data_IF_383339575899
#
_entry.id   IF_383339575899
#
_cell.length_a   1.000
_cell.length_b   1.000
_cell.length_c   1.000
_cell.angle_alpha   90.00
_cell.angle_beta   90.00
_cell.angle_gamma   90.00
#
_symmetry.space_group_name_H-M   'P 1'
#
loop_
_entity.id
_entity.type
_entity.pdbx_description
1 polymer ?
#
# COMPACT_ATOMS: atom_id res chain seq x y z
N UNK A 1 98.28 33.63 41.16
CA UNK A 1 97.63 32.85 41.42
C UNK A 1 97.42 31.46 41.15
N UNK A 2 97.31 30.60 41.54
CA UNK A 2 97.83 28.77 42.12
C UNK A 2 96.87 28.24 40.46
N UNK A 3 97.76 27.68 39.27
CA UNK A 3 97.32 26.95 37.95
C UNK A 3 96.29 25.83 38.76
N UNK A 4 96.02 25.27 39.72
CA UNK A 4 94.91 24.49 39.93
C UNK A 4 93.83 24.69 40.46
N UNK A 5 93.08 26.40 40.25
CA UNK A 5 92.42 27.51 40.46
C UNK A 5 92.10 27.53 38.97
N UNK A 6 92.96 27.81 37.85
CA UNK A 6 92.22 28.00 36.62
C UNK A 6 91.79 26.19 36.55
N UNK A 7 92.29 25.33 36.35
CA UNK A 7 92.24 23.90 36.16
C UNK A 7 90.75 23.70 36.44
N UNK A 8 90.19 24.21 37.84
CA UNK A 8 88.78 23.99 38.05
C UNK A 8 88.24 25.12 38.00
N UNK A 9 87.88 25.76 37.64
CA UNK A 9 87.01 26.61 36.59
C UNK A 9 86.89 26.64 35.37
N UNK A 10 87.68 25.98 34.86
CA UNK A 10 87.33 25.05 33.52
C UNK A 10 86.40 23.78 33.51
N UNK A 11 86.71 23.14 34.82
CA UNK A 11 86.05 21.78 34.89
C UNK A 11 84.39 22.49 35.36
N UNK A 12 84.33 23.38 36.21
CA UNK A 12 82.92 24.26 36.10
C UNK A 12 82.48 24.31 35.60
N UNK A 13 82.83 25.11 34.31
CA UNK A 13 82.27 25.53 32.91
C UNK A 13 81.66 24.39 32.38
N UNK A 14 82.61 23.54 32.43
CA UNK A 14 82.27 22.36 31.21
C UNK A 14 81.47 21.29 31.85
N UNK A 15 81.17 21.52 32.80
CA UNK A 15 80.04 20.89 33.60
C UNK A 15 78.77 21.87 33.78
N UNK A 16 78.77 23.44 33.90
CA UNK A 16 77.69 23.58 33.52
C UNK A 16 77.11 23.87 32.18
N UNK A 17 77.88 23.74 31.12
CA UNK A 17 77.34 23.29 29.48
C UNK A 17 76.67 22.17 29.51
N UNK A 18 77.32 21.08 30.00
CA UNK A 18 76.82 19.59 29.93
C UNK A 18 75.17 20.03 30.62
N UNK A 19 75.56 20.21 32.04
CA UNK A 19 74.06 20.30 32.71
C UNK A 19 72.78 21.17 32.18
N UNK A 20 73.13 22.51 31.21
CA UNK A 20 72.88 23.23 30.51
C UNK A 20 72.46 22.06 29.38
N UNK A 21 72.71 22.13 28.72
CA UNK A 21 72.64 21.09 27.57
C UNK A 21 71.58 20.26 27.25
N UNK A 22 72.02 19.48 28.53
CA UNK A 22 71.16 18.27 29.14
C UNK A 22 69.77 18.35 29.22
N UNK A 23 69.65 19.68 30.26
CA UNK A 23 68.58 20.06 30.74
C UNK A 23 67.42 20.46 29.40
N UNK A 24 68.14 21.40 29.03
CA UNK A 24 67.41 21.70 27.27
C UNK A 24 66.89 20.55 26.32
N UNK A 25 67.91 19.30 26.33
CA UNK A 25 67.66 18.91 25.38
C UNK A 25 66.44 17.71 26.25
N UNK A 26 66.43 17.85 27.32
CA UNK A 26 64.97 17.33 28.31
C UNK A 26 63.58 17.80 27.99
N UNK A 27 63.88 19.23 28.06
CA UNK A 27 62.95 20.02 27.95
C UNK A 27 62.15 19.69 26.32
N UNK A 28 63.01 19.62 25.53
CA UNK A 28 62.70 19.52 24.03
C UNK A 28 62.15 18.22 23.74
N UNK A 29 62.55 16.98 24.45
CA UNK A 29 61.81 15.47 24.14
C UNK A 29 60.42 15.69 25.04
N UNK A 30 60.22 16.42 26.04
CA UNK A 30 58.99 16.50 26.93
C UNK A 30 58.08 17.23 25.98
N UNK A 31 58.69 18.65 25.46
CA UNK A 31 57.45 19.25 24.57
C UNK A 31 57.05 18.20 23.29
N UNK A 32 58.05 17.52 22.54
CA UNK A 32 57.77 17.00 21.51
C UNK A 32 56.80 15.50 21.76
N UNK A 33 57.27 14.66 23.05
CA UNK A 33 56.16 13.87 23.63
C UNK A 33 54.78 14.30 24.08
N UNK A 34 54.68 15.29 23.96
CA UNK A 34 52.94 16.13 25.01
C UNK A 34 52.51 16.95 23.22
N UNK A 35 53.35 17.21 22.51
CA UNK A 35 52.95 17.11 20.73
C UNK A 35 52.38 15.93 20.20
N UNK A 36 53.07 14.72 20.44
CA UNK A 36 52.92 13.54 19.85
C UNK A 36 51.27 13.29 20.50
N UNK A 37 51.48 13.26 21.65
CA UNK A 37 50.50 12.68 22.84
C UNK A 37 48.75 13.60 22.10
N UNK A 38 49.09 14.34 22.17
CA UNK A 38 47.77 15.83 21.47
C UNK A 38 48.10 15.00 19.90
N UNK A 39 48.50 14.81 19.18
CA UNK A 39 48.07 14.60 18.18
C UNK A 39 47.45 12.70 18.07
N UNK A 40 48.13 11.98 18.65
CA UNK A 40 47.60 10.87 18.82
C UNK A 40 46.13 11.06 18.79
N UNK A 41 45.99 11.83 20.32
CA UNK A 41 44.57 11.98 21.10
C UNK A 41 43.21 12.72 20.13
N UNK A 42 44.11 13.58 19.07
CA UNK A 42 43.17 14.04 18.30
C UNK A 42 42.70 13.06 17.12
N UNK A 43 44.02 12.30 16.83
CA UNK A 43 43.47 11.68 15.73
C UNK A 43 42.47 9.87 15.94
N UNK A 44 42.61 9.97 17.76
CA UNK A 44 41.51 9.36 17.97
C UNK A 44 40.12 9.47 18.04
N UNK A 45 40.33 10.40 18.82
CA UNK A 45 39.03 11.60 19.09
C UNK A 45 38.37 11.46 17.44
N UNK A 46 38.65 12.08 16.25
CA UNK A 46 38.21 11.59 15.06
C UNK A 46 37.65 10.61 14.44
N UNK A 47 38.62 9.56 14.58
CA UNK A 47 38.15 8.40 14.68
C UNK A 47 36.95 7.71 15.01
N UNK A 48 36.56 7.96 16.23
CA UNK A 48 35.91 7.70 16.71
C UNK A 48 34.46 8.43 16.83
N UNK A 49 34.31 9.91 16.38
CA UNK A 49 33.93 11.00 15.58
C UNK A 49 33.05 10.12 14.18
N UNK A 50 34.31 10.06 13.65
CA UNK A 50 33.80 9.53 12.08
C UNK A 50 33.05 7.95 12.38
N UNK A 51 33.62 6.97 13.11
CA UNK A 51 32.97 5.86 13.42
C UNK A 51 31.78 5.70 13.79
N UNK A 52 31.55 6.99 14.69
CA UNK A 52 29.74 7.10 14.99
C UNK A 52 29.25 7.93 14.30
N UNK A 53 29.64 8.53 13.41
CA UNK A 53 29.00 9.00 12.19
C UNK A 53 28.57 7.56 11.20
N UNK A 54 29.53 6.85 10.86
CA UNK A 54 29.15 6.19 9.92
C UNK A 54 27.95 4.95 10.62
N UNK A 55 28.37 4.68 12.33
CA UNK A 55 27.39 3.86 12.92
C UNK A 55 25.85 4.17 12.50
N UNK A 56 25.83 5.93 12.86
CA UNK A 56 24.61 6.73 12.50
C UNK A 56 23.70 6.30 11.27
N UNK A 57 24.80 6.66 10.31
CA UNK A 57 24.62 6.33 8.65
C UNK A 57 23.83 4.97 8.90
N UNK A 58 24.58 4.14 8.99
CA UNK A 58 23.96 2.82 8.45
C UNK A 58 22.61 2.56 9.23
N UNK A 59 23.07 2.85 10.41
CA UNK A 59 21.40 2.56 11.23
C UNK A 59 20.23 3.27 10.52
N UNK A 60 20.36 4.54 9.97
CA UNK A 60 19.50 5.12 9.38
C UNK A 60 19.51 4.60 8.01
N UNK A 61 20.07 4.28 7.49
CA UNK A 61 19.87 3.33 6.24
C UNK A 61 19.06 2.15 6.26
N UNK A 62 19.61 1.01 7.33
CA UNK A 62 18.79 0.17 7.69
C UNK A 62 17.23 0.72 8.33
N UNK A 63 17.25 1.82 8.88
CA UNK A 63 15.52 2.41 9.01
C UNK A 63 14.99 2.85 7.78
N UNK A 64 15.64 3.52 6.46
CA UNK A 64 14.57 3.97 5.80
C UNK A 64 14.68 2.48 4.89
N UNK A 65 15.53 1.68 4.33
CA UNK A 65 15.04 0.49 3.72
C UNK A 65 13.95 -0.42 4.50
N UNK A 66 13.92 -0.55 5.42
CA UNK A 66 12.86 -1.21 6.12
C UNK A 66 11.20 -0.04 6.26
N UNK A 67 11.55 0.89 6.28
CA UNK A 67 10.47 1.66 5.91
C UNK A 67 10.26 1.56 4.95
N UNK A 68 10.97 1.67 3.71
CA UNK A 68 10.58 1.29 2.24
C UNK A 68 10.01 0.24 1.95
N UNK A 69 10.48 -0.94 2.49
CA UNK A 69 9.57 -2.36 2.64
C UNK A 69 8.49 -2.31 3.21
N UNK A 70 8.15 -1.65 4.18
CA UNK A 70 7.15 -1.89 4.59
C UNK A 70 6.09 -0.80 3.90
N UNK A 71 6.17 0.15 3.55
CA UNK A 71 5.57 0.94 2.35
C UNK A 71 5.37 0.40 1.38
N UNK A 72 6.14 -0.20 0.77
CA UNK A 72 5.59 -0.96 -0.49
C UNK A 72 4.79 -2.31 -0.23
N UNK A 73 4.70 -2.71 1.18
CA UNK A 73 3.84 -3.98 1.10
C UNK A 73 2.85 -3.56 1.49
N UNK A 74 2.68 -2.40 2.64
CA UNK A 74 1.69 -1.88 2.46
C UNK A 74 0.59 -1.20 1.00
N UNK A 75 1.55 -0.79 -0.31
CA UNK A 75 1.04 -0.31 -1.31
C UNK A 75 0.69 -1.63 -2.22
N UNK A 76 1.27 -3.03 -2.25
CA UNK A 76 0.88 -4.09 -2.51
C UNK A 76 -0.44 -4.33 -2.20
N UNK A 77 -0.17 -4.04 -0.56
CA UNK A 77 -1.99 -4.65 -0.23
C UNK A 77 -3.11 -3.67 -0.56
N UNK A 78 -2.90 -2.43 -0.38
CA UNK A 78 -3.77 -1.63 -0.77
C UNK A 78 -4.22 -2.02 -2.55
N UNK A 79 -3.30 -2.12 -3.41
CA UNK A 79 -3.88 -2.03 -4.95
C UNK A 79 -4.66 -3.40 -4.97
N UNK A 80 -3.86 -4.89 -4.40
CA UNK A 80 -4.83 -5.99 -4.41
C UNK A 80 -6.14 -5.70 -3.80
N UNK A 81 -6.50 -5.09 -2.61
CA UNK A 81 -7.88 -4.19 -2.12
C UNK A 81 -8.76 -4.16 -3.57
N UNK A 82 -7.62 -2.59 -4.02
CA UNK A 82 -8.67 -2.10 -4.87
C UNK A 82 -8.89 -2.86 -6.05
N UNK A 83 -8.15 -3.44 -6.88
CA UNK A 83 -8.16 -4.12 -7.60
C UNK A 83 -9.55 -5.17 -7.16
N UNK A 84 -9.93 -5.92 -6.21
CA UNK A 84 -11.16 -6.71 -5.76
C UNK A 84 -12.53 -6.50 -5.86
N UNK A 85 -11.81 -4.88 -5.07
CA UNK A 85 -13.27 -3.79 -5.18
C UNK A 85 -13.52 -3.49 -6.44
N UNK A 86 -12.78 -2.98 -7.38
CA UNK A 86 -13.45 -3.13 -8.77
C UNK A 86 -13.39 -3.79 -9.49
N UNK A 87 -12.83 -5.14 -9.70
CA UNK A 87 -13.64 -6.21 -10.07
C UNK A 87 -15.20 -6.55 -9.63
N UNK A 88 -15.31 -6.45 -8.17
CA UNK A 88 -16.35 -6.94 -7.48
C UNK A 88 -17.65 -5.46 -7.94
N UNK A 89 -17.14 -4.58 -8.09
CA UNK A 89 -17.99 -3.25 -9.00
C UNK A 89 -18.36 -3.52 -10.57
N UNK A 90 -17.29 -4.08 -11.11
CA UNK A 90 -17.66 -4.27 -12.56
C UNK A 90 -18.30 -5.40 -12.74
N UNK A 91 -18.72 -6.43 -11.90
CA UNK A 91 -19.20 -7.59 -11.53
C UNK A 91 -20.50 -7.34 -11.75
N UNK A 92 -20.99 -6.55 -10.47
CA UNK A 92 -22.34 -5.48 -10.16
C UNK A 92 -23.24 -4.45 -10.97
N UNK A 93 -21.85 -3.78 -11.72
CA UNK A 93 -22.56 -3.16 -12.63
C UNK A 93 -22.85 -3.90 -14.03
N UNK A 94 -22.22 -4.71 -14.37
CA UNK A 94 -22.58 -5.91 -15.36
C UNK A 94 -23.95 -6.29 -14.67
N UNK A 95 -24.01 -6.92 -13.87
CA UNK A 95 -25.32 -7.20 -13.35
C UNK A 95 -26.82 -6.65 -13.70
N UNK A 96 -26.49 -5.13 -12.61
CA UNK A 96 -27.18 -3.95 -12.83
C UNK A 96 -27.97 -3.77 -14.49
N UNK A 97 -26.78 -3.77 -15.09
CA UNK A 97 -27.02 -3.43 -16.57
C UNK A 97 -27.98 -4.54 -17.45
N UNK A 98 -27.58 -6.01 -17.21
CA UNK A 98 -28.22 -7.10 -17.51
C UNK A 98 -29.74 -6.92 -16.97
N UNK A 99 -29.95 -6.68 -15.92
CA UNK A 99 -31.59 -6.69 -15.20
C UNK A 99 -32.41 -5.30 -15.67
N UNK A 100 -31.50 -4.16 -15.93
CA UNK A 100 -31.92 -3.14 -16.75
C UNK A 100 -32.63 -3.52 -18.31
N UNK A 101 -31.56 -4.01 -18.79
CA UNK A 101 -31.68 -4.62 -20.36
C UNK A 101 -33.22 -5.39 -20.55
N UNK A 102 -33.38 -6.57 -19.39
CA UNK A 102 -34.73 -7.41 -18.73
C UNK A 102 -35.58 -6.76 -18.99
N UNK A 103 -35.51 -5.33 -17.80
CA UNK A 103 -36.90 -5.12 -17.66
C UNK A 103 -37.45 -3.77 -18.68
N UNK A 104 -36.23 -3.29 -19.18
CA UNK A 104 -36.92 -2.31 -20.55
C UNK A 104 -37.51 -3.70 -21.55
N UNK A 105 -36.68 -4.76 -21.66
CA UNK A 105 -37.43 -5.56 -22.30
C UNK A 105 -39.27 -6.13 -22.42
N UNK A 106 -39.13 -6.56 -21.14
CA UNK A 106 -40.49 -6.75 -20.47
C UNK A 106 -41.54 -5.49 -20.16
N UNK A 107 -41.04 -4.55 -20.14
CA UNK A 107 -41.72 -3.44 -20.30
C UNK A 107 -42.24 -3.01 -21.52
N UNK A 108 -41.84 -3.06 -22.91
CA UNK A 108 -42.45 -3.03 -24.06
C UNK A 108 -43.60 -3.80 -24.23
N UNK A 109 -43.67 -4.84 -23.43
CA UNK A 109 -44.42 -5.56 -24.32
C UNK A 109 -46.48 -5.47 -23.35
N UNK A 110 -45.91 -4.42 -22.16
CA UNK A 110 -46.69 -3.82 -20.62
C UNK A 110 -47.81 -2.65 -21.56
N UNK A 111 -49.14 -2.60 -21.23
CA UNK A 111 -49.94 -1.32 -21.44
C UNK A 111 -49.75 -0.04 -20.72
N UNK A 112 -48.79 -0.37 -19.49
CA UNK A 112 -48.49 0.86 -18.95
C UNK A 112 -47.18 0.69 -18.32
N UNK A 113 -46.08 0.82 -19.82
CA UNK A 113 -44.19 0.33 -19.45
C UNK A 113 -44.20 1.27 -18.56
N UNK A 114 -44.32 2.41 -17.72
CA UNK A 114 -43.18 2.90 -16.65
C UNK A 114 -43.93 2.97 -15.43
N UNK A 115 -45.17 2.07 -15.38
CA UNK A 115 -45.81 1.54 -13.97
C UNK A 115 -45.32 0.54 -13.57
N UNK A 116 -44.39 -0.28 -14.18
CA UNK A 116 -43.87 -1.70 -14.56
C UNK A 116 -42.77 -1.95 -12.88
N UNK A 117 -43.16 -2.45 -11.96
CA UNK A 117 -42.34 -2.47 -10.93
C UNK A 117 -42.18 -4.46 -11.09
N UNK A 118 -40.52 -4.40 -10.61
CA UNK A 118 -39.91 -5.62 -11.05
C UNK A 118 -39.53 -5.83 -9.49
N UNK A 119 -39.22 -7.87 -9.75
CA UNK A 119 -38.84 -8.06 -8.16
C UNK A 119 -38.27 -9.33 -8.55
N UNK A 120 -37.47 -10.14 -7.87
CA UNK A 120 -36.92 -11.62 -7.63
C UNK A 120 -36.28 -12.20 -9.12
N UNK A 121 -35.41 -10.38 -9.82
CA UNK A 121 -34.57 -10.52 -11.08
C UNK A 121 -33.73 -12.05 -11.26
N UNK A 122 -33.44 -13.08 -11.41
CA UNK A 122 -32.57 -13.95 -11.90
C UNK A 122 -32.13 -14.13 -12.96
N UNK A 123 -31.03 -14.04 -14.06
CA UNK A 123 -30.88 -13.94 -15.50
C UNK A 123 -32.10 -13.36 -15.82
N UNK A 124 -32.89 -13.95 -16.89
CA UNK A 124 -33.93 -13.78 -17.57
C UNK A 124 -35.03 -13.61 -17.16
N UNK A 125 -35.17 -14.20 -16.23
CA UNK A 125 -36.88 -14.18 -15.39
C UNK A 125 -36.76 -13.57 -14.11
N UNK A 126 -37.91 -13.43 -13.80
CA UNK A 126 -37.99 -12.47 -12.62
C UNK A 126 -39.90 -12.49 -12.35
N UNK A 127 -40.31 -11.58 -11.54
CA UNK A 127 -41.66 -11.05 -11.12
C UNK A 127 -41.91 -9.73 -12.08
N UNK A 128 -43.21 -9.47 -11.90
CA UNK A 128 -43.27 -8.14 -12.67
C UNK A 128 -45.30 -7.66 -12.31
N UNK A 129 -44.90 -6.73 -11.37
CA UNK A 129 -46.56 -6.29 -11.40
C UNK A 129 -46.87 -5.06 -12.07
N UNK A 130 -47.55 -4.83 -13.22
CA UNK A 130 -47.90 -3.97 -13.83
C UNK A 130 -49.49 -3.65 -13.67
N UNK A 131 -50.33 -2.32 -14.71
CA UNK A 131 -51.25 -1.90 -14.44
C UNK A 131 -51.69 -2.73 -15.64
N UNK A 132 -53.49 -3.34 -15.90
CA UNK A 132 -54.61 -4.06 -16.63
C UNK A 132 -54.84 -2.85 -17.41
N UNK A 133 -55.35 -3.14 -18.52
CA UNK A 133 -56.22 -2.23 -19.25
C UNK A 133 -56.94 -0.64 -18.86
N UNK A 134 -57.61 -1.16 -17.09
CA UNK A 134 -58.66 -0.38 -16.24
C UNK A 134 -57.70 -0.08 -15.52
N UNK A 135 -56.14 0.02 -15.88
CA UNK A 135 -55.46 1.13 -14.76
C UNK A 135 -55.12 0.00 -13.64
N UNK A 136 -55.40 -0.77 -12.73
CA UNK A 136 -55.70 -1.60 -11.46
C UNK A 136 -54.10 -2.74 -11.57
N UNK A 137 -53.53 -2.20 -10.61
CA UNK A 137 -52.61 -3.55 -10.64
C UNK A 137 -53.09 -4.90 -10.24
N UNK A 138 -52.78 -5.94 -10.80
CA UNK A 138 -53.32 -7.17 -10.23
C UNK A 138 -52.86 -7.88 -9.47
N UNK A 139 -51.35 -7.93 -9.23
CA UNK A 139 -50.40 -8.36 -8.52
C UNK A 139 -49.34 -9.01 -9.63
N UNK A 140 -48.14 -9.77 -8.50
CA UNK A 140 -46.51 -9.88 -9.16
C UNK A 140 -47.10 -10.99 -10.10
N UNK A 141 -46.80 -11.71 -11.25
CA UNK A 141 -47.02 -12.49 -12.40
C UNK A 141 -45.68 -12.72 -12.58
N UNK A 142 -45.37 -13.94 -12.89
CA UNK A 142 -43.93 -14.49 -13.63
C UNK A 142 -43.76 -13.81 -14.97
N UNK A 143 -42.72 -13.41 -15.46
CA UNK A 143 -41.65 -13.74 -16.94
C UNK A 143 -40.84 -14.12 -16.88
N UNK A 144 -40.44 -14.61 -18.21
CA UNK A 144 -39.38 -15.29 -19.15
C UNK A 144 -38.87 -14.35 -20.54
N UNK A 145 -37.69 -14.05 -20.48
CA UNK A 145 -37.08 -13.30 -21.51
C UNK A 145 -36.55 -14.37 -22.24
N UNK A 146 -36.89 -14.52 -23.55
CA UNK A 146 -36.05 -15.30 -24.41
C UNK A 146 -34.94 -14.74 -25.08
N UNK A 147 -33.57 -14.99 -24.89
CA UNK A 147 -32.37 -14.14 -25.35
C UNK A 147 -32.50 -14.91 -26.86
N UNK A 148 -33.04 -16.34 -26.96
CA UNK A 148 -32.71 -16.52 -28.51
C UNK A 148 -33.43 -15.99 -29.73
N UNK A 149 -34.83 -15.81 -28.82
CA UNK A 149 -36.20 -15.56 -29.51
C UNK A 149 -36.18 -14.20 -30.00
N UNK A 150 -35.31 -13.57 -28.56
CA UNK A 150 -35.65 -11.65 -28.10
C UNK A 150 -37.65 -11.73 -27.99
N UNK A 151 -37.84 -12.64 -27.24
CA UNK A 151 -39.50 -12.96 -26.71
C UNK A 151 -39.37 -12.89 -25.61
N UNK A 152 -40.54 -11.86 -24.64
CA UNK A 152 -41.06 -12.15 -23.46
C UNK A 152 -42.43 -12.73 -23.11
N UNK A 153 -42.36 -13.83 -22.05
CA UNK A 153 -43.68 -14.79 -21.81
C UNK A 153 -43.82 -14.32 -20.29
N UNK A 154 -45.23 -13.45 -21.03
CA UNK A 154 -45.67 -13.65 -19.17
C UNK A 154 -47.02 -14.20 -18.52
N UNK A 155 -46.90 -14.75 -17.40
CA UNK A 155 -48.00 -15.55 -16.64
C UNK A 155 -49.11 -14.69 -16.89
N UNK A 156 -49.89 -15.62 -17.24
CA UNK A 156 -51.44 -15.35 -17.27
C UNK A 156 -52.31 -16.11 -16.54
N UNK A 157 -53.44 -15.37 -16.72
CA UNK A 157 -54.34 -16.28 -16.06
C UNK A 157 -55.32 -17.53 -16.89
N UNK A 158 -56.23 -18.38 -16.32
CA UNK A 158 -56.18 -19.27 -16.50
C UNK A 158 -56.29 -20.26 -18.06
N UNK A 159 -56.45 -19.02 -19.08
CA UNK A 159 -57.29 -19.12 -20.55
C UNK A 159 -56.39 -18.57 -21.29
N UNK A 160 -54.94 -18.06 -20.49
CA UNK A 160 -54.04 -17.45 -21.48
C UNK A 160 -53.33 -18.73 -22.39
N UNK A 161 -51.88 -18.47 -23.18
CA UNK A 161 -51.27 -19.42 -23.92
C UNK A 161 -50.06 -19.96 -22.37
N UNK A 162 -49.90 -18.44 -21.76
CA UNK A 162 -48.68 -18.82 -20.53
C UNK A 162 -49.97 -18.37 -19.37
N UNK A 163 -50.43 -19.74 -19.09
CA UNK A 163 -51.43 -20.29 -17.77
C UNK A 163 -49.91 -20.77 -16.83
N UNK A 164 -50.62 -20.92 -15.74
CA UNK A 164 -49.72 -21.23 -14.53
C UNK A 164 -48.94 -22.48 -14.54
N UNK A 165 -49.82 -23.61 -15.14
CA UNK A 165 -49.35 -25.13 -15.59
C UNK A 165 -48.11 -24.88 -17.05
N UNK A 166 -48.34 -23.79 -17.58
CA UNK A 166 -47.31 -23.89 -18.41
C UNK A 166 -46.15 -23.14 -18.13
N UNK A 167 -46.65 -22.30 -17.62
CA UNK A 167 -45.53 -20.98 -16.54
C UNK A 167 -44.55 -22.29 -16.14
N UNK A 168 -44.83 -22.84 -14.77
CA UNK A 168 -43.90 -23.77 -14.33
C UNK A 168 -42.96 -24.83 -14.89
N UNK A 169 -43.20 -25.45 -16.03
CA UNK A 169 -42.45 -26.21 -17.05
C UNK A 169 -41.77 -25.39 -17.65
N UNK A 170 -42.12 -23.88 -17.95
CA UNK A 170 -41.09 -22.87 -18.71
C UNK A 170 -39.96 -22.41 -17.37
N UNK A 171 -40.88 -21.96 -16.20
CA UNK A 171 -39.75 -21.96 -15.44
C UNK A 171 -38.91 -22.69 -14.39
N UNK A 172 -39.20 -24.08 -14.78
CA UNK A 172 -38.06 -24.77 -13.82
C UNK A 172 -36.99 -25.07 -15.55
N UNK A 173 -37.37 -25.10 -16.75
CA UNK A 173 -36.51 -25.28 -18.07
C UNK A 173 -35.78 -24.22 -18.38
N UNK A 174 -36.14 -22.77 -17.83
CA UNK A 174 -34.90 -21.93 -18.22
C UNK A 174 -34.79 -20.94 -17.44
N UNK A 175 -35.46 -21.05 -15.50
CA UNK A 175 -34.72 -20.45 -14.51
C UNK A 175 -34.31 -20.92 -13.27
N UNK A 176 -33.64 -21.79 -13.66
CA UNK A 176 -32.98 -23.16 -12.54
C UNK A 176 -31.76 -23.22 -13.05
#
# INVERSE_FOLDING_TARGET
MNRLYIILIIIVLIMIGVVWKSNSDRKAREEALALQTQQHNQKMAQLEAEHQAQLKQEAQEKSIKEQQRIEYNNQVKNDAEKLEIEAKSLEQNKAIESINFIEEKVRRNLFDPEAAKFRNIKGNCGEINAKNKMGGYTGYRRFIYNSETDTVSIEEDSDGFYNSKVMDILWEKKCS
#
